data_IF_982568156558
#
_entry.id   IF_982568156558
#
_cell.length_a   1.000
_cell.length_b   1.000
_cell.length_c   1.000
_cell.angle_alpha   90.00
_cell.angle_beta   90.00
_cell.angle_gamma   90.00
#
_symmetry.space_group_name_H-M   'P 1'
#
loop_
_entity.id
_entity.type
_entity.pdbx_description
1 polymer ?
#
# COMPACT_ATOMS: atom_id res chain seq x y z
N UNK A 1 -7.26 4.06 -23.28
CA UNK A 1 -6.12 4.07 -23.27
C UNK A 1 -5.18 2.99 -23.04
N UNK A 2 -5.12 2.72 -21.99
CA UNK A 2 -4.40 1.44 -21.21
C UNK A 2 -4.56 -0.04 -21.38
N UNK A 3 -6.64 -0.27 -21.56
CA UNK A 3 -6.98 -1.50 -22.17
C UNK A 3 -6.46 -1.63 -23.67
N UNK A 4 -6.50 -0.63 -24.55
CA UNK A 4 -6.15 -1.03 -25.92
C UNK A 4 -4.48 -1.35 -25.90
N UNK A 5 -3.64 -0.94 -25.25
CA UNK A 5 -2.37 -1.69 -25.13
C UNK A 5 -2.44 -2.88 -24.36
N UNK A 6 -3.10 -3.22 -23.04
CA UNK A 6 -3.59 -4.43 -22.85
C UNK A 6 -3.85 -5.67 -23.91
N UNK A 7 -5.12 -5.13 -24.75
CA UNK A 7 -5.25 -6.08 -25.52
C UNK A 7 -4.50 -6.61 -26.53
N UNK A 8 -3.24 -6.09 -26.76
CA UNK A 8 -2.35 -6.80 -27.59
C UNK A 8 -1.23 -7.77 -27.28
N UNK A 9 -1.34 -8.18 -26.14
CA UNK A 9 -0.46 -8.58 -24.96
C UNK A 9 -1.17 -9.49 -24.28
N UNK A 10 -2.34 -9.60 -23.95
CA UNK A 10 -2.75 -10.36 -22.88
C UNK A 10 -4.17 -11.30 -22.91
N UNK A 11 -3.74 -12.63 -22.96
CA UNK A 11 -4.45 -13.52 -24.20
C UNK A 11 -6.17 -13.42 -23.92
N UNK A 12 -7.09 -13.52 -24.95
CA UNK A 12 -8.25 -13.73 -23.84
C UNK A 12 -8.46 -14.55 -23.17
N UNK A 13 -9.45 -14.18 -22.36
CA UNK A 13 -9.70 -15.08 -21.21
C UNK A 13 -9.08 -14.79 -19.41
N UNK A 14 -7.78 -13.65 -19.92
CA UNK A 14 -7.06 -13.78 -19.26
C UNK A 14 -7.92 -12.62 -17.79
N UNK A 15 -7.81 -12.86 -16.74
CA UNK A 15 -7.88 -12.10 -15.94
C UNK A 15 -6.56 -10.70 -14.82
N UNK A 16 -7.13 -9.78 -15.30
CA UNK A 16 -6.00 -8.62 -15.12
C UNK A 16 -5.95 -8.10 -14.11
N UNK A 17 -5.20 -7.61 -13.67
CA UNK A 17 -5.56 -7.13 -12.01
C UNK A 17 -3.97 -6.06 -12.13
N UNK A 18 -4.52 -4.77 -11.69
CA UNK A 18 -3.77 -3.98 -10.92
C UNK A 18 -3.04 -4.06 -9.71
N UNK A 19 -1.72 -4.12 -9.76
CA UNK A 19 -1.02 -4.00 -8.24
C UNK A 19 -0.25 -2.63 -8.17
N UNK A 20 0.42 -2.32 -9.08
CA UNK A 20 1.07 -0.96 -8.46
C UNK A 20 0.96 0.29 -10.10
N UNK A 21 1.17 1.54 -9.14
CA UNK A 21 1.24 2.40 -10.28
C UNK A 21 2.03 3.70 -9.77
N UNK A 22 3.17 3.98 -10.48
CA UNK A 22 4.27 4.96 -10.44
C UNK A 22 4.52 5.57 -11.71
N UNK A 23 4.50 6.83 -11.59
CA UNK A 23 5.19 8.10 -12.67
C UNK A 23 4.59 7.28 -13.96
N UNK A 24 4.79 7.29 -15.02
CA UNK A 24 4.18 6.47 -16.35
C UNK A 24 3.72 4.79 -16.03
N UNK A 25 4.27 4.29 -15.20
CA UNK A 25 4.20 2.96 -15.23
C UNK A 25 2.77 2.48 -14.58
N UNK A 26 2.17 1.29 -15.09
CA UNK A 26 1.25 0.57 -14.30
C UNK A 26 1.94 -1.07 -14.62
N UNK A 27 1.73 -1.48 -13.26
CA UNK A 27 1.67 -2.75 -12.66
C UNK A 27 0.62 -4.15 -13.06
N UNK A 28 0.43 -4.94 -13.83
CA UNK A 28 -0.28 -5.83 -13.74
C UNK A 28 0.38 -7.03 -13.12
N UNK A 29 -0.40 -8.07 -12.63
CA UNK A 29 -0.42 -9.42 -12.45
C UNK A 29 -1.46 -10.20 -13.54
N UNK A 30 -1.45 -11.15 -14.75
CA UNK A 30 -1.92 -11.58 -15.29
C UNK A 30 -2.38 -13.35 -13.90
N UNK A 31 -3.60 -13.56 -14.28
CA UNK A 31 -3.76 -14.40 -12.90
C UNK A 31 -3.66 -15.96 -13.57
N UNK A 32 -4.09 -16.18 -14.82
CA UNK A 32 -4.08 -17.61 -15.02
C UNK A 32 -2.53 -17.84 -16.01
N UNK A 33 -1.73 -17.06 -16.64
CA UNK A 33 -1.16 -17.45 -16.33
C UNK A 33 0.46 -17.23 -15.73
N UNK A 34 0.08 -16.20 -14.69
CA UNK A 34 0.85 -16.46 -13.60
C UNK A 34 2.04 -15.54 -14.04
N UNK A 35 1.55 -14.19 -15.30
CA UNK A 35 2.65 -13.04 -15.30
C UNK A 35 2.64 -12.17 -15.20
N UNK A 36 4.19 -11.47 -14.71
CA UNK A 36 3.56 -10.05 -14.68
C UNK A 36 3.80 -8.85 -15.78
N UNK A 37 3.14 -7.97 -16.33
CA UNK A 37 3.14 -6.60 -17.67
C UNK A 37 3.52 -5.20 -16.75
N UNK A 38 4.52 -4.65 -16.79
CA UNK A 38 4.08 -3.34 -17.06
C UNK A 38 3.83 -2.53 -18.04
N UNK A 39 3.12 -1.39 -18.00
CA UNK A 39 2.67 -0.66 -19.62
C UNK A 39 2.79 0.79 -18.69
N UNK A 40 4.13 1.35 -19.82
CA UNK A 40 4.34 2.82 -19.89
C UNK A 40 3.40 3.30 -20.55
N UNK A 41 2.25 4.38 -19.98
CA UNK A 41 0.88 4.71 -20.96
C UNK A 41 1.08 5.67 -21.71
N UNK A 42 2.70 7.09 -21.34
CA UNK A 42 3.22 7.88 -22.15
C UNK A 42 3.90 7.03 -23.37
N UNK A 43 5.08 6.35 -23.24
CA UNK A 43 5.67 5.61 -25.00
C UNK A 43 4.88 4.80 -25.29
N UNK A 44 3.65 3.85 -24.69
CA UNK A 44 2.72 2.98 -25.02
C UNK A 44 3.56 1.75 -25.22
N UNK A 45 4.59 1.60 -24.65
CA UNK A 45 5.73 0.43 -24.17
C UNK A 45 5.01 -0.66 -23.13
N UNK A 46 4.89 -1.95 -23.64
CA UNK A 46 4.19 -2.89 -22.95
C UNK A 46 5.47 -4.36 -22.60
N UNK A 47 6.28 -4.09 -21.51
CA UNK A 47 7.17 -4.95 -21.19
C UNK A 47 6.82 -6.55 -20.35
N UNK A 48 6.84 -7.67 -20.65
CA UNK A 48 6.69 -8.89 -20.04
C UNK A 48 7.84 -8.54 -18.87
N UNK A 49 7.44 -8.95 -17.39
CA UNK A 49 8.11 -8.87 -16.09
C UNK A 49 8.98 -10.27 -16.37
N UNK A 50 10.21 -10.62 -16.14
CA UNK A 50 10.19 -12.55 -16.16
C UNK A 50 10.16 -13.06 -14.86
N UNK A 51 9.72 -14.39 -14.64
CA UNK A 51 8.93 -14.91 -13.21
C UNK A 51 10.09 -14.22 -11.64
N UNK A 52 8.81 -14.31 -10.88
CA UNK A 52 9.66 -13.51 -9.75
C UNK A 52 10.47 -14.78 -8.88
N UNK A 53 11.26 -14.73 -8.58
CA UNK A 53 12.42 -15.78 -7.58
C UNK A 53 11.52 -16.79 -6.94
N UNK A 54 10.01 -16.16 -6.35
CA UNK A 54 9.48 -17.56 -6.15
C UNK A 54 8.71 -18.12 -6.74
N UNK A 55 8.71 -18.00 -8.22
CA UNK A 55 7.74 -18.73 -8.75
C UNK A 55 6.95 -18.00 -9.42
N UNK A 56 6.03 -18.71 -10.10
CA UNK A 56 4.51 -18.23 -10.78
C UNK A 56 3.61 -18.04 -9.46
N UNK A 57 3.02 -16.63 -9.83
CA UNK A 57 2.47 -16.57 -8.49
C UNK A 57 0.61 -16.09 -9.21
N UNK A 58 -0.30 -16.58 -8.72
CA UNK A 58 -1.73 -15.85 -8.68
C UNK A 58 -2.07 -14.42 -7.93
N UNK A 59 -3.15 -13.93 -8.55
CA UNK A 59 -3.01 -12.52 -7.95
C UNK A 59 -3.68 -12.16 -6.41
N UNK A 60 -4.26 -13.41 -5.61
CA UNK A 60 -4.10 -13.54 -4.41
C UNK A 60 -2.91 -13.17 -3.77
N UNK A 61 -2.28 -13.61 -4.45
CA UNK A 61 -0.74 -13.90 -4.01
C UNK A 61 -0.17 -12.28 -3.69
N UNK A 62 -0.71 -12.15 -4.89
CA UNK A 62 0.43 -10.21 -5.16
C UNK A 62 -0.69 -9.56 -3.92
N UNK A 63 -1.72 -9.47 -3.50
CA UNK A 63 -2.56 -8.52 -2.74
C UNK A 63 -2.10 -8.09 -1.49
N UNK A 64 -0.51 -8.04 -0.97
CA UNK A 64 -0.40 -8.07 0.08
C UNK A 64 0.23 -6.91 0.26
N UNK A 65 0.42 -5.61 0.83
CA UNK A 65 0.59 -4.57 1.54
C UNK A 65 2.01 -4.13 1.61
N UNK A 66 3.13 -5.07 0.86
CA UNK A 66 4.04 -4.74 0.51
C UNK A 66 4.74 -4.73 -0.94
N UNK A 67 4.30 -3.95 -1.50
CA UNK A 67 4.54 -3.76 -2.74
C UNK A 67 5.14 -2.07 -2.94
N UNK A 68 6.59 -1.99 -3.62
CA UNK A 68 6.32 -0.96 -4.45
C UNK A 68 6.99 -0.61 -6.01
N UNK A 69 6.36 0.47 -6.53
CA UNK A 69 6.80 0.57 -7.95
C UNK A 69 7.52 1.75 -7.97
N UNK A 70 8.90 1.95 -8.28
CA UNK A 70 9.46 3.14 -8.39
C UNK A 70 10.05 3.56 -9.63
N UNK A 71 9.50 4.36 -10.32
CA UNK A 71 9.58 4.92 -11.49
C UNK A 71 11.25 5.96 -11.63
N UNK A 72 12.04 5.69 -12.52
CA UNK A 72 13.62 6.47 -12.62
C UNK A 72 13.33 7.24 -13.25
N UNK A 73 13.80 8.77 -13.01
CA UNK A 73 13.86 9.79 -13.28
C UNK A 73 12.81 9.95 -14.70
N UNK A 74 11.94 11.59 -14.55
CA UNK A 74 11.17 11.57 -15.69
C UNK A 74 11.67 11.81 -17.14
N UNK A 75 11.50 10.85 -18.01
CA UNK A 75 11.84 10.05 -19.29
C UNK A 75 12.66 8.96 -19.82
N UNK A 76 13.15 8.64 -18.42
CA UNK A 76 13.48 7.07 -18.51
C UNK A 76 12.29 6.19 -18.59
N UNK A 77 12.42 5.26 -19.48
CA UNK A 77 11.55 4.17 -19.63
C UNK A 77 11.64 3.21 -18.81
N UNK A 78 12.53 3.45 -17.65
CA UNK A 78 13.12 2.39 -16.39
C UNK A 78 12.19 2.15 -15.29
N UNK A 79 11.70 0.95 -14.57
CA UNK A 79 11.40 1.55 -13.35
C UNK A 79 12.04 0.15 -12.53
N UNK A 80 11.69 -0.20 -11.43
CA UNK A 80 12.08 -1.14 -10.01
C UNK A 80 10.85 -1.34 -9.45
N UNK A 81 10.69 -2.73 -9.22
CA UNK A 81 9.72 -3.01 -8.91
C UNK A 81 10.04 -4.32 -7.28
N UNK A 82 9.71 -3.75 -6.11
CA UNK A 82 9.90 -3.95 -4.91
C UNK A 82 8.66 -4.90 -4.18
N UNK A 83 9.66 -6.26 -3.90
CA UNK A 83 8.50 -6.59 -2.74
C UNK A 83 9.06 -7.24 -1.69
N UNK A 84 8.52 -7.64 -0.43
CA UNK A 84 9.13 -8.36 0.29
C UNK A 84 8.15 -9.40 0.89
N UNK A 85 8.45 -10.50 2.00
CA UNK A 85 7.91 -11.59 2.03
C UNK A 85 8.94 -12.67 3.35
N UNK A 86 8.36 -12.72 3.89
CA UNK A 86 8.93 -14.15 4.88
C UNK A 86 9.03 -15.26 4.38
N UNK A 87 10.17 -15.68 3.86
CA UNK A 87 10.44 -16.71 3.44
C UNK A 87 11.20 -17.74 4.74
N UNK A 88 10.64 -18.73 5.20
CA UNK A 88 10.71 -19.54 6.91
C UNK A 88 11.72 -18.63 7.51
N UNK A 89 10.70 -17.21 7.93
CA UNK A 89 10.87 -16.93 9.02
C UNK A 89 11.70 -15.00 8.74
N UNK A 90 12.74 -15.69 7.82
CA UNK A 90 13.78 -14.76 7.34
C UNK A 90 13.01 -13.61 6.19
N UNK A 91 13.67 -12.40 6.57
CA UNK A 91 12.47 -11.46 5.67
C UNK A 91 13.47 -10.95 4.57
N UNK A 92 13.13 -11.11 3.00
CA UNK A 92 13.44 -11.16 2.01
C UNK A 92 13.03 -10.26 1.59
N UNK A 93 14.00 -9.14 1.04
CA UNK A 93 13.58 -7.93 -0.13
C UNK A 93 13.64 -8.68 -1.84
N UNK A 94 12.65 -8.68 -2.34
CA UNK A 94 12.72 -9.27 -3.72
C UNK A 94 12.73 -7.67 -4.93
N UNK A 95 13.73 -7.86 -5.64
CA UNK A 95 13.62 -6.36 -6.22
C UNK A 95 14.47 -6.71 -7.93
N UNK A 96 13.53 -6.22 -8.92
CA UNK A 96 13.69 -6.51 -9.99
C UNK A 96 13.74 -4.95 -10.90
N UNK A 97 14.48 -5.17 -11.74
CA UNK A 97 15.63 -3.83 -12.32
C UNK A 97 14.85 -4.12 -13.52
N UNK A 98 14.52 -3.03 -14.24
CA UNK A 98 13.84 -3.21 -15.74
C UNK A 98 15.21 -2.67 -16.90
N UNK A 99 15.89 -2.32 -16.15
CA UNK A 99 17.50 -2.01 -16.81
C UNK A 99 18.54 -3.41 -17.26
N UNK A 100 18.35 -3.69 -16.31
CA UNK A 100 19.11 -4.84 -16.36
C UNK A 100 18.26 -6.44 -16.76
N UNK A 101 16.96 -6.40 -17.02
CA UNK A 101 16.01 -7.36 -16.87
C UNK A 101 16.35 -8.80 -15.85
N UNK A 102 16.41 -7.89 -14.60
CA UNK A 102 17.03 -9.04 -13.86
C UNK A 102 16.10 -9.29 -11.97
N UNK A 103 16.00 -10.39 -11.37
CA UNK A 103 15.50 -10.10 -10.31
C UNK A 103 16.75 -10.49 -9.62
N UNK A 104 16.61 -9.72 -8.46
CA UNK A 104 17.88 -9.64 -7.22
C UNK A 104 17.25 -9.74 -6.21
N UNK A 105 17.70 -11.02 -5.48
CA UNK A 105 16.80 -11.09 -3.77
C UNK A 105 17.62 -10.71 -2.65
N UNK A 106 17.45 -10.56 -1.18
CA UNK A 106 18.59 -10.15 -0.54
C UNK A 106 18.13 -10.08 0.79
N UNK A 107 18.73 -11.53 1.61
CA UNK A 107 18.28 -11.37 3.22
C UNK A 107 18.66 -10.31 3.54
N UNK A 108 17.46 -9.32 4.06
CA UNK A 108 17.86 -8.12 5.09
C UNK A 108 17.99 -8.13 6.60
N UNK A 109 19.02 -7.70 6.61
CA UNK A 109 20.31 -7.82 8.02
C UNK A 109 19.08 -7.26 9.39
N UNK A 110 18.90 -7.71 10.50
CA UNK A 110 18.21 -7.23 11.65
C UNK A 110 18.97 -5.70 12.09
N UNK A 111 18.39 -4.89 12.89
CA UNK A 111 18.64 -3.70 12.97
C UNK A 111 18.79 -3.71 14.24
N UNK A 112 20.49 -3.51 14.62
CA UNK A 112 20.80 -3.43 15.53
C UNK A 112 20.69 -2.58 16.99
N UNK A 113 19.86 -1.43 15.92
CA UNK A 113 19.71 -0.15 16.84
C UNK A 113 20.63 0.78 16.99
N UNK A 114 21.98 0.87 15.95
CA UNK A 114 22.55 1.96 15.55
C UNK A 114 22.11 2.95 14.78
N UNK A 115 21.60 2.91 14.30
CA UNK A 115 21.09 3.32 12.64
C UNK A 115 21.16 5.15 12.88
N UNK A 116 22.11 5.68 12.50
CA UNK A 116 21.97 6.63 12.07
C UNK A 116 20.97 7.85 11.63
N UNK A 117 20.83 8.38 12.39
CA UNK A 117 19.40 9.63 12.34
C UNK A 117 18.78 9.73 11.10
N UNK A 118 19.23 8.98 9.93
CA UNK A 118 18.53 9.31 8.81
C UNK A 118 17.62 8.97 8.00
N UNK A 119 16.32 8.28 9.33
CA UNK A 119 14.93 7.66 8.42
C UNK A 119 14.05 8.97 8.33
N UNK A 120 15.05 10.04 8.63
CA UNK A 120 14.02 12.10 8.14
C UNK A 120 14.05 11.52 6.62
N UNK A 121 12.27 11.08 6.62
CA UNK A 121 11.77 10.62 4.86
C UNK A 121 12.25 11.15 3.90
N UNK A 122 13.09 12.05 3.91
CA UNK A 122 13.69 13.03 2.70
C UNK A 122 14.95 12.53 1.83
N UNK A 123 15.40 11.31 2.67
CA UNK A 123 17.05 10.41 1.72
C UNK A 123 16.94 9.20 1.24
N UNK A 124 15.96 9.50 0.25
CA UNK A 124 16.24 7.83 -0.40
C UNK A 124 16.04 6.65 0.10
N UNK A 125 15.52 6.76 1.27
CA UNK A 125 14.60 5.03 2.09
C UNK A 125 13.77 4.86 1.33
N UNK A 126 13.25 3.74 0.85
CA UNK A 126 12.17 2.80 0.68
C UNK A 126 11.83 1.89 1.79
N UNK A 127 10.52 2.09 2.02
CA UNK A 127 10.24 1.24 2.98
C UNK A 127 8.98 -0.22 2.24
N UNK A 128 9.32 -1.13 2.91
CA UNK A 128 8.46 -2.38 2.27
C UNK A 128 7.85 -3.33 3.02
N UNK A 129 6.89 -3.39 3.07
CA UNK A 129 5.85 -3.96 4.36
C UNK A 129 5.92 -5.61 4.11
N UNK A 130 6.73 -6.46 4.87
CA UNK A 130 7.17 -7.82 4.86
C UNK A 130 5.85 -8.61 5.74
N UNK A 131 5.44 -8.28 6.42
CA UNK A 131 4.39 -8.80 7.54
C UNK A 131 3.72 -7.74 8.25
N UNK A 132 2.77 -7.76 8.80
CA UNK A 132 1.57 -7.12 9.99
C UNK A 132 1.11 -8.44 10.47
N UNK A 133 1.60 -8.46 11.82
CA UNK A 133 0.86 -8.85 12.72
C UNK A 133 -0.05 -8.36 13.60
N UNK A 134 -0.64 -8.84 14.76
CA UNK A 134 -1.09 -7.84 16.09
C UNK A 134 -0.02 -6.94 16.83
N UNK A 135 0.79 -7.80 17.25
CA UNK A 135 1.91 -6.93 18.00
C UNK A 135 3.04 -6.80 17.53
N UNK A 136 3.25 -7.01 16.21
CA UNK A 136 4.63 -7.01 15.81
C UNK A 136 4.33 -6.54 13.69
N UNK A 137 4.83 -5.51 13.23
CA UNK A 137 4.86 -5.26 12.00
C UNK A 137 6.72 -5.33 11.47
N UNK A 138 6.43 -5.96 10.35
CA UNK A 138 8.08 -6.41 10.07
C UNK A 138 8.17 -5.73 8.67
N UNK A 139 8.63 -4.30 8.76
CA UNK A 139 9.32 -3.72 7.51
C UNK A 139 10.14 -3.82 6.95
N UNK A 140 10.63 -3.90 5.84
CA UNK A 140 12.19 -3.47 5.45
C UNK A 140 12.84 -2.08 4.78
N UNK A 141 13.78 -1.75 5.28
CA UNK A 141 14.39 -0.70 4.96
C UNK A 141 15.46 -0.68 3.77
N UNK A 142 15.17 -0.27 2.61
CA UNK A 142 16.56 -0.08 1.79
C UNK A 142 16.65 1.23 1.32
N UNK A 143 17.89 1.37 0.53
CA UNK A 143 18.11 2.39 -0.23
C UNK A 143 19.72 2.68 -0.37
N UNK A 144 19.89 3.40 -1.29
CA UNK A 144 21.29 3.33 -1.56
C UNK A 144 21.82 4.10 -0.62
N UNK A 145 21.79 4.67 0.64
CA UNK A 145 22.92 4.35 2.25
C UNK A 145 22.96 2.81 2.99
N UNK A 146 22.41 1.91 2.23
CA UNK A 146 22.81 0.54 2.76
C UNK A 146 22.82 -0.28 1.76
N UNK A 147 23.98 -0.96 2.10
CA UNK A 147 24.43 -2.20 1.43
C UNK A 147 23.61 -3.14 1.43
N UNK A 148 22.95 -3.80 2.41
CA UNK A 148 22.30 -4.64 2.78
C UNK A 148 20.71 -3.67 3.55
N UNK A 149 19.99 -4.55 2.66
CA UNK A 149 18.28 -3.95 3.47
C UNK A 149 18.09 -4.18 5.09
N UNK A 150 17.89 -3.36 6.06
CA UNK A 150 17.56 -3.25 7.13
C UNK A 150 16.03 -3.92 7.26
N UNK A 151 15.99 -4.86 8.52
CA UNK A 151 14.82 -4.97 9.26
C UNK A 151 14.27 -4.47 10.09
N UNK A 152 13.13 -4.06 10.31
CA UNK A 152 12.44 -2.92 11.06
C UNK A 152 11.28 -3.34 12.31
N UNK A 153 11.59 -4.93 13.14
CA UNK A 153 10.29 -5.21 13.88
C UNK A 153 9.73 -4.03 14.80
N UNK A 154 9.02 -3.52 13.85
CA UNK A 154 8.19 -2.49 14.83
C UNK A 154 6.85 -3.07 15.53
N UNK A 155 7.11 -2.88 16.56
CA UNK A 155 6.08 -3.47 18.19
C UNK A 155 4.81 -1.95 18.20
N UNK A 156 3.52 -2.81 18.72
CA UNK A 156 2.65 -2.21 18.80
C UNK A 156 2.79 -1.85 20.69
N UNK A 157 2.95 -0.70 21.48
CA UNK A 157 2.86 -0.55 22.57
C UNK A 157 1.57 -0.79 23.42
N UNK A 158 0.54 -0.71 22.67
CA UNK A 158 -0.72 -0.80 23.50
C UNK A 158 -1.02 -2.16 23.81
N UNK A 159 -1.87 -1.67 25.50
CA UNK A 159 -2.06 -3.14 26.64
C UNK A 159 -2.82 -3.56 25.70
N UNK A 160 -2.78 -4.29 25.25
CA UNK A 160 -4.06 -4.94 24.53
C UNK A 160 -4.60 -6.16 25.18
N UNK A 161 -5.88 -6.13 25.84
CA UNK A 161 -6.96 -7.14 26.73
C UNK A 161 -7.06 -8.57 25.11
N UNK A 162 -6.68 -9.55 25.47
CA UNK A 162 -6.67 -10.58 24.69
C UNK A 162 -7.35 -10.65 23.43
N UNK A 163 -7.86 -11.61 22.49
CA UNK A 163 -8.83 -11.85 21.41
C UNK A 163 -8.57 -11.05 19.52
N UNK A 164 -8.31 -9.94 19.62
CA UNK A 164 -8.81 -9.43 18.40
C UNK A 164 -7.62 -9.52 17.04
N UNK A 165 -7.76 -10.45 16.00
CA UNK A 165 -7.24 -10.19 14.90
C UNK A 165 -6.86 -8.97 13.71
N UNK A 166 -6.06 -8.46 13.69
CA UNK A 166 -5.85 -7.30 13.21
C UNK A 166 -5.75 -7.84 11.31
N UNK A 167 -6.88 -7.07 10.74
CA UNK A 167 -6.99 -7.35 9.27
C UNK A 167 -6.18 -6.29 8.47
N UNK A 168 -5.04 -7.32 8.00
CA UNK A 168 -5.06 -6.23 6.61
C UNK A 168 -6.44 -7.07 5.89
N UNK A 169 -6.62 -6.34 4.93
CA UNK A 169 -8.21 -6.23 4.24
C UNK A 169 -8.17 -7.95 4.11
N UNK A 170 -10.01 -8.02 4.44
CA UNK A 170 -10.63 -9.09 4.50
C UNK A 170 -10.39 -10.14 6.04
N UNK A 171 -11.09 -9.59 6.83
CA UNK A 171 -11.44 -10.48 7.97
C UNK A 171 -13.25 -10.40 8.09
N UNK A 172 -14.07 -11.12 8.14
CA UNK A 172 -15.58 -11.00 8.60
C UNK A 172 -15.84 -11.36 9.69
N UNK A 173 -15.00 -11.84 10.70
CA UNK A 173 -14.76 -12.23 11.94
C UNK A 173 -13.47 -11.79 13.23
N UNK A 174 -14.18 -11.32 13.84
CA UNK A 174 -13.49 -10.77 15.21
C UNK A 174 -13.22 -9.27 15.26
N UNK A 175 -14.48 -8.68 15.90
CA UNK A 175 -14.10 -7.74 17.10
C UNK A 175 -13.35 -6.70 17.64
N UNK A 176 -12.20 -5.74 16.61
CA UNK A 176 -11.54 -4.70 16.63
C UNK A 176 -12.21 -3.96 15.58
N UNK A 177 -13.61 -2.58 15.74
CA UNK A 177 -13.23 -1.39 15.17
C UNK A 177 -12.26 -0.82 14.69
N UNK A 178 -11.48 -1.44 14.16
CA UNK A 178 -10.12 -0.81 13.99
C UNK A 178 -9.37 -1.36 12.36
N UNK A 179 -8.92 -0.64 11.61
CA UNK A 179 -8.55 -1.01 9.85
C UNK A 179 -6.93 -0.47 10.27
N UNK A 180 -5.81 -1.25 10.09
CA UNK A 180 -4.60 -0.57 10.26
C UNK A 180 -4.09 -0.80 8.36
N UNK A 181 -3.41 0.77 8.13
CA UNK A 181 -3.25 0.37 6.77
C UNK A 181 -1.86 1.50 6.78
N UNK A 182 -1.16 0.60 6.08
CA UNK A 182 0.91 0.56 6.31
C UNK A 182 1.00 0.96 5.28
N UNK A 183 2.15 2.20 4.76
CA UNK A 183 2.89 2.59 3.60
C UNK A 183 4.16 3.61 4.05
N UNK A 184 5.24 3.58 2.85
CA UNK A 184 6.53 4.56 3.43
C UNK A 184 6.73 4.55 4.44
N UNK A 185 6.76 4.00 5.59
CA UNK A 185 7.23 3.95 7.30
C UNK A 185 5.89 4.77 8.20
N UNK A 186 4.86 4.67 7.41
CA UNK A 186 3.82 4.87 8.12
C UNK A 186 2.68 3.97 8.29
N UNK A 187 1.82 4.13 9.32
CA UNK A 187 0.67 3.70 9.90
C UNK A 187 -0.19 4.43 9.79
N UNK A 188 -1.54 4.61 9.12
CA UNK A 188 -2.87 4.60 9.15
C UNK A 188 -3.84 3.90 10.27
N UNK A 189 -4.12 4.42 11.18
CA UNK A 189 -5.36 3.62 11.87
C UNK A 189 -6.55 4.04 11.47
N UNK A 190 -7.42 3.50 11.11
CA UNK A 190 -8.98 3.65 10.82
C UNK A 190 -10.04 3.36 12.34
N UNK A 191 -10.57 4.12 13.35
CA UNK A 191 -11.29 3.48 13.96
C UNK A 191 -12.74 3.86 14.24
N UNK A 192 -13.67 2.91 14.11
CA UNK A 192 -15.02 2.96 13.56
C UNK A 192 -15.72 2.20 15.05
N UNK A 193 -17.59 2.61 14.93
CA UNK A 193 -18.56 2.28 15.67
C UNK A 193 -19.36 1.42 14.80
N UNK A 194 -19.83 0.25 15.35
CA UNK A 194 -20.33 -0.77 14.62
C UNK A 194 -21.88 -0.09 15.06
N UNK A 195 -23.03 0.08 13.63
CA UNK A 195 -23.98 0.39 14.05
C UNK A 195 -25.18 -1.12 14.18
N UNK A 196 -25.99 -1.05 15.09
CA UNK A 196 -26.31 -2.02 15.73
C UNK A 196 -27.91 -2.55 14.56
N UNK A 197 -27.74 -3.27 13.63
CA UNK A 197 -28.08 -4.02 13.02
C UNK A 197 -28.26 -5.93 13.05
N UNK A 198 -29.57 -6.63 13.71
CA UNK A 198 -28.71 -7.65 14.21
C UNK A 198 -28.75 -8.59 12.85
N UNK A 199 -28.72 -8.46 11.66
CA UNK A 199 -28.54 -9.03 10.11
C UNK A 199 -26.87 -8.48 9.42
N UNK A 200 -26.69 -7.32 10.03
CA UNK A 200 -25.86 -6.82 8.92
C UNK A 200 -24.38 -6.53 9.94
N UNK A 201 -23.59 -6.02 9.41
CA UNK A 201 -21.85 -5.71 10.45
C UNK A 201 -22.09 -4.39 9.32
N UNK A 202 -22.78 -3.23 9.81
CA UNK A 202 -22.67 -2.09 9.08
C UNK A 202 -21.72 -1.30 10.23
N UNK A 203 -20.52 -0.68 9.81
CA UNK A 203 -19.84 0.17 10.69
C UNK A 203 -19.55 2.23 10.26
N UNK A 204 -19.38 2.81 11.32
CA UNK A 204 -19.26 4.11 10.73
C UNK A 204 -17.22 4.45 11.01
N UNK A 205 -16.97 5.36 10.43
CA UNK A 205 -15.52 5.54 10.83
C UNK A 205 -15.90 6.81 11.84
N UNK A 206 -15.32 6.72 12.47
CA UNK A 206 -14.89 7.91 14.03
C UNK A 206 -13.71 8.64 14.40
N UNK A 207 -12.88 7.85 13.70
CA UNK A 207 -11.53 8.75 13.80
C UNK A 207 -10.64 8.17 12.98
N UNK A 208 -9.39 8.69 12.80
CA UNK A 208 -8.80 8.70 11.71
C UNK A 208 -7.13 8.51 12.76
N UNK A 209 -6.16 8.00 13.07
CA UNK A 209 -5.06 8.54 13.59
C UNK A 209 -3.47 7.89 12.57
N UNK A 210 -2.64 8.76 12.36
CA UNK A 210 -1.23 8.47 11.49
C UNK A 210 -0.54 7.69 12.68
N UNK A 211 0.54 7.50 12.60
CA UNK A 211 1.85 6.78 13.22
C UNK A 211 3.04 6.71 12.27
N UNK A 212 4.29 7.00 12.76
CA UNK A 212 5.24 6.98 11.81
C UNK A 212 5.82 5.68 12.83
N UNK A 213 6.98 5.22 12.13
CA UNK A 213 8.19 4.34 12.51
C UNK A 213 9.04 5.16 13.16
N UNK A 214 9.28 4.65 14.37
CA UNK A 214 10.67 5.47 15.61
C UNK A 214 11.81 5.85 14.57
N UNK A 215 12.79 6.39 15.48
CA UNK A 215 14.01 6.64 14.72
C UNK A 215 14.79 5.08 14.54
N UNK A 216 14.71 4.54 15.55
CA UNK A 216 14.68 3.06 15.69
C UNK A 216 14.11 2.00 14.94
N UNK A 217 13.17 2.29 14.23
CA UNK A 217 11.98 1.44 13.76
C UNK A 217 11.40 0.33 14.90
N UNK A 218 11.58 0.55 16.18
CA UNK A 218 11.48 -0.23 17.36
C UNK A 218 9.67 -0.76 17.70
N UNK A 219 9.62 0.89 17.36
CA UNK A 219 7.75 1.22 17.86
C UNK A 219 7.52 1.95 16.86
N UNK A 220 6.10 2.13 17.16
CA UNK A 220 5.07 2.81 16.09
C UNK A 220 4.70 3.96 17.04
N UNK A 221 5.29 5.57 16.54
CA UNK A 221 4.99 7.20 17.29
C UNK A 221 3.78 7.46 16.93
N UNK A 222 3.14 8.20 17.32
CA UNK A 222 1.93 8.68 17.51
C UNK A 222 2.54 10.34 16.55
N UNK A 223 2.20 11.05 15.71
CA UNK A 223 2.15 11.55 14.62
C UNK A 223 1.25 12.67 14.83
N UNK A 224 -0.24 12.54 14.53
CA UNK A 224 -1.40 13.48 14.21
C UNK A 224 -2.63 12.31 14.30
N UNK A 225 -3.79 13.28 14.91
CA UNK A 225 -4.99 12.81 14.24
C UNK A 225 -6.16 13.36 13.36
N UNK A 226 -6.75 13.30 12.64
CA UNK A 226 -7.26 13.72 11.44
C UNK A 226 -8.72 14.51 12.01
N UNK A 227 -8.88 15.51 12.52
CA UNK A 227 -9.68 16.71 12.99
C UNK A 227 -11.23 16.09 13.14
N UNK A 228 -11.63 16.26 14.14
CA UNK A 228 -13.13 15.81 14.32
C UNK A 228 -14.12 16.39 13.10
N UNK A 229 -14.14 17.93 12.58
CA UNK A 229 -14.49 18.07 11.71
C UNK A 229 -14.79 17.95 10.19
N UNK A 230 -13.31 17.43 9.88
CA UNK A 230 -13.04 16.79 8.65
C UNK A 230 -13.64 14.67 9.13
N UNK A 231 -13.75 14.83 10.15
CA UNK A 231 -14.05 13.38 10.17
C UNK A 231 -15.67 13.48 9.94
N UNK A 232 -16.38 14.30 10.53
CA UNK A 232 -17.39 14.40 10.19
C UNK A 232 -18.51 14.38 8.72
N UNK A 233 -17.36 15.54 8.20
CA UNK A 233 -17.38 15.73 6.41
C UNK A 233 -17.15 14.47 5.66
N UNK A 234 -16.75 13.45 6.11
CA UNK A 234 -16.33 12.06 5.59
C UNK A 234 -16.80 10.88 6.08
N UNK A 235 -17.53 10.95 7.26
CA UNK A 235 -18.03 9.90 7.51
C UNK A 235 -19.11 9.04 6.84
N UNK A 236 -19.06 7.98 6.53
CA UNK A 236 -20.55 7.48 6.41
C UNK A 236 -20.31 5.88 6.22
N UNK A 237 -21.63 5.29 6.32
CA UNK A 237 -21.51 3.93 6.94
C UNK A 237 -20.99 3.30 5.39
N UNK A 238 -20.42 1.70 5.79
CA UNK A 238 -19.55 0.88 5.30
C UNK A 238 -19.89 -0.26 5.89
N UNK A 239 -20.12 -1.03 5.12
CA UNK A 239 -19.67 -2.91 4.91
C UNK A 239 -18.39 -3.65 5.03
N UNK A 240 -17.39 -3.03 4.25
CA UNK A 240 -16.17 -3.47 4.00
C UNK A 240 -15.45 -1.68 3.83
N UNK A 241 -13.74 -2.00 4.08
CA UNK A 241 -12.93 -0.83 3.87
C UNK A 241 -11.40 -1.30 3.38
N UNK A 242 -10.98 -0.83 2.80
CA UNK A 242 -9.65 -0.89 2.53
C UNK A 242 -8.97 0.35 2.13
N UNK A 243 -7.28 0.52 2.06
CA UNK A 243 -7.02 1.62 1.80
C UNK A 243 -5.58 1.78 1.72
N UNK A 244 -4.98 2.89 1.33
CA UNK A 244 -3.52 2.93 0.33
C UNK A 244 -2.59 4.40 1.17
N UNK A 245 -2.02 4.22 1.40
CA UNK A 245 -0.72 4.96 2.18
C UNK A 245 0.38 5.44 1.50
N UNK A 246 0.52 6.73 1.06
CA UNK A 246 1.79 6.92 0.29
C UNK A 246 2.31 8.34 1.08
N UNK A 247 3.42 8.40 1.25
CA UNK A 247 4.48 9.61 1.22
C UNK A 247 5.09 10.01 -0.03
N UNK A 248 4.77 11.23 -0.42
CA UNK A 248 5.87 12.00 -1.81
C UNK A 248 5.67 13.14 -1.38
N UNK A 249 6.99 14.10 -1.64
CA UNK A 249 6.85 15.92 -1.69
C UNK A 249 6.34 16.09 -0.50
N UNK A 250 6.83 15.82 1.32
CA UNK A 250 6.42 16.33 2.08
C UNK A 250 5.02 16.00 2.23
N UNK A 251 3.97 15.59 1.17
CA UNK A 251 2.27 15.01 1.56
C UNK A 251 2.74 13.71 1.97
N UNK A 252 1.85 13.01 2.96
CA UNK A 252 1.25 11.82 3.61
C UNK A 252 -0.17 12.18 2.68
N UNK A 253 -0.72 10.65 1.50
CA UNK A 253 -1.65 10.82 0.96
C UNK A 253 -2.27 8.92 1.44
N UNK A 254 -3.73 9.48 1.83
CA UNK A 254 -4.50 8.70 2.79
C UNK A 254 -5.88 8.46 1.85
N UNK A 255 -5.64 7.07 1.13
CA UNK A 255 -6.81 7.07 0.25
C UNK A 255 -7.50 6.18 0.84
N UNK A 256 -8.76 6.00 1.38
CA UNK A 256 -9.71 4.85 2.18
C UNK A 256 -10.79 4.51 0.79
N UNK A 257 -10.96 3.62 0.41
CA UNK A 257 -12.10 2.85 -0.46
C UNK A 257 -13.04 2.18 0.44
N UNK A 258 -14.51 2.73 0.59
CA UNK A 258 -15.48 2.09 1.23
C UNK A 258 -16.31 1.52 0.26
N UNK A 259 -16.92 0.53 1.04
CA UNK A 259 -18.19 -0.26 0.28
C UNK A 259 -18.87 -0.83 1.26
N UNK A 260 -20.21 -0.16 1.02
CA UNK A 260 -21.69 -0.51 0.98
C UNK A 260 -22.61 -1.17 0.16
N UNK A 261 -23.25 -2.21 0.21
CA UNK A 261 -24.08 -3.21 -0.34
C UNK A 261 -23.63 -2.80 -2.09
N UNK A 262 -22.07 -3.19 -2.44
CA UNK A 262 -21.73 -3.30 -3.65
C UNK A 262 -21.24 -2.15 -4.11
N UNK A 263 -22.02 -0.80 -3.58
CA UNK A 263 -21.11 0.56 -4.25
C UNK A 263 -20.14 0.91 -3.24
N UNK A 264 -18.92 1.26 -4.00
CA UNK A 264 -17.84 1.51 -4.06
C UNK A 264 -17.82 2.92 -3.78
N UNK A 265 -17.07 3.92 -2.46
CA UNK A 265 -16.92 5.55 -2.42
C UNK A 265 -15.28 5.59 -2.30
N UNK A 266 -14.54 6.96 -2.72
CA UNK A 266 -13.88 7.24 -2.43
C UNK A 266 -13.31 8.25 -1.12
N UNK A 267 -12.79 8.31 -0.36
CA UNK A 267 -12.45 9.36 0.93
C UNK A 267 -10.92 9.57 0.30
N UNK A 268 -10.15 10.70 0.19
CA UNK A 268 -8.99 11.00 0.25
C UNK A 268 -8.54 12.23 1.20
N UNK A 269 -7.56 11.75 2.08
CA UNK A 269 -7.26 12.63 2.71
C UNK A 269 -5.53 13.01 2.72
N UNK A 270 -5.06 14.27 2.79
CA UNK A 270 -3.78 14.79 2.78
C UNK A 270 -3.45 15.19 4.16
N UNK A 271 -2.02 14.49 4.78
CA UNK A 271 -1.47 15.86 5.10
C UNK A 271 -0.50 15.97 5.43
N UNK A 272 0.22 17.58 5.14
CA UNK A 272 0.75 18.17 4.82
C UNK A 272 2.04 18.29 6.29
N UNK A 273 3.15 17.70 5.60
CA UNK A 273 3.87 17.44 7.04
C UNK A 273 4.51 18.86 7.58
N UNK A 274 4.78 19.55 6.38
CA UNK A 274 5.85 21.04 7.18
C UNK A 274 4.41 21.95 7.69
N UNK A 275 3.13 21.98 7.26
CA UNK A 275 1.98 22.85 7.45
C UNK A 275 1.31 22.59 9.06
N UNK A 276 1.73 21.04 8.86
CA UNK A 276 0.71 19.94 10.32
C UNK A 276 -0.20 20.04 9.87
N UNK A 277 -1.15 20.22 8.70
CA UNK A 277 -2.41 20.74 8.14
C UNK A 277 -3.36 19.15 7.84
N UNK A 278 -4.59 19.05 8.00
CA UNK A 278 -5.09 18.11 7.22
C UNK A 278 -6.34 18.58 5.91
N UNK A 279 -5.87 18.16 5.30
CA UNK A 279 -7.10 18.44 3.87
C UNK A 279 -7.52 17.43 2.91
N UNK A 280 -9.19 17.72 3.11
CA UNK A 280 -9.76 16.24 2.03
C UNK A 280 -9.22 17.37 0.71
N UNK A 281 -9.35 16.26 -0.23
CA UNK A 281 -8.99 16.15 -1.64
C UNK A 281 -10.40 15.79 -2.36
N UNK A 282 -11.30 16.61 -2.78
CA UNK A 282 -12.34 16.65 -3.39
C UNK A 282 -11.72 15.73 -4.77
N UNK A 283 -12.73 13.98 -4.76
CA UNK A 283 -12.49 13.36 -5.55
C UNK A 283 -14.01 13.39 -6.90
N UNK A 284 -13.83 13.19 -7.86
CA UNK A 284 -14.87 12.93 -8.94
C UNK A 284 -15.83 11.81 -8.39
N UNK A 285 -17.34 11.73 -8.50
CA UNK A 285 -18.18 10.96 -8.26
C UNK A 285 -18.04 9.95 -9.66
N UNK A 286 -16.99 8.46 -9.72
CA UNK A 286 -17.21 7.16 -10.09
C UNK A 286 -17.97 6.54 -10.28
N UNK A 287 -19.02 6.47 -9.62
CA UNK A 287 -20.38 5.60 -9.48
C UNK A 287 -20.12 3.90 -9.40
N UNK A 288 -18.83 3.94 -8.91
CA UNK A 288 -17.76 2.52 -9.04
C UNK A 288 -19.04 1.49 -8.37
N UNK A 289 -18.97 0.53 -9.03
CA UNK A 289 -20.01 -1.01 -8.15
C UNK A 289 -19.09 -2.01 -8.47
N UNK A 290 -19.46 -3.09 -7.72
CA UNK A 290 -18.93 -4.64 -7.54
C UNK A 290 -19.07 -4.84 -6.01
N UNK A 291 -18.42 -6.24 -5.82
CA UNK A 291 -18.44 -6.68 -4.34
C UNK A 291 -16.87 -7.16 -3.92
N UNK A 292 -16.44 -6.41 -4.83
CA UNK A 292 -14.64 -6.93 -4.86
C UNK A 292 -13.96 -5.65 -5.28
N UNK A 293 -12.74 -5.64 -4.55
CA UNK A 293 -11.62 -4.82 -4.95
C UNK A 293 -10.36 -4.89 -4.89
N UNK A 294 -9.42 -4.92 -5.86
CA UNK A 294 -8.55 -5.86 -6.17
C UNK A 294 -6.71 -4.96 -5.92
N UNK A 295 -7.34 -3.77 -5.02
CA UNK A 295 -6.32 -3.05 -4.80
C UNK A 295 -6.54 -1.27 -5.00
N UNK A 296 -5.71 -0.30 -4.49
CA UNK A 296 -5.60 1.16 -4.76
C UNK A 296 -3.92 1.13 -5.05
N UNK A 297 -3.67 2.35 -5.76
CA UNK A 297 -2.15 2.77 -6.30
C UNK A 297 -2.43 4.45 -6.58
N UNK A 298 -1.61 5.04 -6.65
CA UNK A 298 -1.42 6.43 -6.75
C UNK A 298 -0.05 6.64 -8.14
N UNK A 299 -0.53 7.34 -9.04
CA UNK A 299 0.50 7.85 -10.21
C UNK A 299 0.48 8.93 -10.04
N UNK A 300 1.29 10.33 -10.15
CA UNK A 300 1.27 11.50 -10.69
C UNK A 300 1.14 11.83 -12.05
N UNK A 301 1.12 10.74 -12.99
CA UNK A 301 1.38 10.56 -14.79
C UNK A 301 -0.06 11.03 -15.20
N UNK A 302 -0.96 10.13 -14.44
CA UNK A 302 -2.55 10.55 -14.85
C UNK A 302 -2.96 11.94 -14.60
N UNK A 303 -2.79 12.59 -16.12
CA UNK A 303 -3.56 13.66 -15.79
C UNK A 303 -4.80 13.26 -16.79
N UNK A 304 -5.80 13.42 -16.17
CA UNK A 304 -7.02 13.22 -17.23
C UNK A 304 -7.05 14.27 -17.77
N UNK A 305 -6.87 14.60 -18.54
CA UNK A 305 -7.46 15.91 -19.72
C UNK A 305 -9.02 15.72 -19.28
N UNK A 306 -9.85 16.72 -18.93
CA UNK A 306 -11.16 16.79 -19.35
C UNK A 306 -11.49 17.49 -20.75
#
# INVERSE_FOLDING_TARGET
MIGELLKKVVPPGEDVYLLAASGNFFLFALNTSQQLISVNHVTRAVKKIPPSPLGPRGTSSWRRSGMKLLSYPPGSNDFQFLFAELNENRPILYEYDSQSDSWVSREARENDGNLSRGFETSNGCTFVSACNARSVSVVIATGSQYETPIVLRSRFSRVINEEGQLAIGFSRENSVDQLNIYGDGKMMIVRSDSIHDANRKVRVMTGVELRGLSNNGRHWEYITMVPSELIEQIKKPYGAMMGCLQQRDGIIRAILMSNLEGIWDITWLSYDILNKDWSRVVVPECKMKGSNMAGIALSSALTLSN
#
